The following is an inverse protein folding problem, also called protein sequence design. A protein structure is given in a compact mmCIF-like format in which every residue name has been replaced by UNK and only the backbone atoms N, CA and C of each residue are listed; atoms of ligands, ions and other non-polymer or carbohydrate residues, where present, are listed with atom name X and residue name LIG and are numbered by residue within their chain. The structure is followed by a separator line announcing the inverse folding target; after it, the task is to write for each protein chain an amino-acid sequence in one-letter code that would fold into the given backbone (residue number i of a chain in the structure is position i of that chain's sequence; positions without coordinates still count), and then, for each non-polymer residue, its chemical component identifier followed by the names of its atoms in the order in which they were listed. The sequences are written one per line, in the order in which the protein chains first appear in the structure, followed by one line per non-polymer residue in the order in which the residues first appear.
data_IF_559750266456
#
_entry.id   IF_559750266456
#
_cell.length_a   1.000
_cell.length_b   1.000
_cell.length_c   1.000
_cell.angle_alpha   90.00
_cell.angle_beta   90.00
_cell.angle_gamma   90.00
#
_symmetry.space_group_name_H-M   'P 1'
#
loop_
_entity.id
_entity.type
_entity.pdbx_description
1 polymer ?
#
# COMPACT_ATOMS: atom_id res chain seq x y z
N UNK A 1 -13.58 -4.01 -8.36
CA UNK A 1 -14.49 -4.14 -7.14
C UNK A 1 -15.65 -5.73 -6.90
N UNK A 2 -15.02 -6.09 -8.06
CA UNK A 2 -15.88 -7.45 -7.90
C UNK A 2 -16.58 -7.63 -8.99
N UNK A 3 -16.92 -6.84 -9.73
CA UNK A 3 -18.20 -6.91 -10.67
C UNK A 3 -17.85 -8.07 -12.12
N UNK A 4 -16.14 -8.38 -12.14
CA UNK A 4 -16.17 -9.21 -13.11
C UNK A 4 -14.99 -8.48 -14.11
N UNK A 5 -14.90 -7.74 -13.95
CA UNK A 5 -13.64 -6.58 -14.90
C UNK A 5 -12.53 -6.62 -13.95
N UNK A 6 -10.99 -5.56 -14.65
CA UNK A 6 -10.02 -5.01 -14.12
C UNK A 6 -10.17 -4.10 -14.03
N UNK A 7 -9.61 -3.58 -12.71
CA UNK A 7 -9.55 -2.04 -12.22
C UNK A 7 -7.90 -1.95 -11.93
N UNK A 8 -7.92 -0.66 -12.06
CA UNK A 8 -6.42 -0.11 -11.79
C UNK A 8 -6.26 0.43 -10.26
N UNK A 9 -5.04 0.13 -9.60
CA UNK A 9 -4.31 1.11 -8.68
C UNK A 9 -2.90 1.90 -8.86
N UNK A 10 -3.80 2.98 -8.63
CA UNK A 10 -2.30 4.22 -9.41
C UNK A 10 -1.89 4.61 -7.52
N UNK A 11 -0.38 5.03 -7.33
CA UNK A 11 0.24 6.33 -6.39
C UNK A 11 1.23 6.68 -7.14
N UNK A 12 0.70 8.02 -5.83
CA UNK A 12 1.98 9.47 -6.29
C UNK A 12 3.22 9.43 -6.08
N UNK A 13 4.29 9.64 -6.68
CA UNK A 13 5.67 9.14 -6.44
C UNK A 13 5.83 11.06 -5.76
N UNK A 14 5.17 11.86 -6.55
CA UNK A 14 5.66 13.29 -6.22
C UNK A 14 4.43 14.43 -6.10
N UNK A 15 3.31 13.67 -5.79
CA UNK A 15 2.00 14.30 -5.27
C UNK A 15 1.55 13.59 -4.27
N UNK A 16 0.33 13.97 -4.24
CA UNK A 16 -0.52 13.44 -2.83
C UNK A 16 -1.56 13.03 -3.20
N UNK A 17 -1.65 11.30 -2.98
CA UNK A 17 -2.84 10.79 -3.35
C UNK A 17 -1.97 9.36 -3.63
N UNK A 18 -3.74 8.13 -3.23
CA UNK A 18 -3.50 6.74 -4.02
C UNK A 18 -4.70 6.51 -4.56
N UNK A 19 -5.01 6.21 -5.83
CA UNK A 19 -6.63 6.13 -6.16
C UNK A 19 -6.54 4.47 -6.91
N UNK A 20 -7.96 4.39 -7.16
CA UNK A 20 -8.36 2.66 -7.32
C UNK A 20 -9.14 3.62 -9.13
N UNK A 21 -9.26 2.62 -9.91
CA UNK A 21 -10.03 3.29 -11.29
C UNK A 21 -10.38 2.34 -11.73
N UNK A 22 -11.97 2.70 -11.75
CA UNK A 22 -12.96 2.07 -11.87
C UNK A 22 -12.98 1.58 -13.39
N UNK A 23 -13.35 0.74 -13.90
CA UNK A 23 -13.53 0.21 -15.75
C UNK A 23 -14.93 0.33 -14.97
N UNK A 24 -15.57 1.11 -15.94
CA UNK A 24 -16.68 1.07 -16.53
C UNK A 24 -17.26 0.75 -18.36
N UNK A 25 -18.39 0.42 -18.44
CA UNK A 25 -18.71 -0.10 -19.67
C UNK A 25 -18.45 0.63 -20.65
N UNK A 26 -18.46 0.34 -22.05
CA UNK A 26 -17.91 1.37 -22.75
C UNK A 26 -16.46 1.98 -23.16
N UNK A 27 -15.50 1.42 -22.39
CA UNK A 27 -14.34 1.98 -22.18
C UNK A 27 -14.17 3.31 -21.35
N UNK A 28 -14.89 3.63 -20.41
CA UNK A 28 -14.90 4.22 -19.77
C UNK A 28 -14.19 4.23 -17.99
N UNK A 29 -13.88 5.07 -17.55
CA UNK A 29 -13.09 4.79 -16.29
C UNK A 29 -13.20 5.98 -15.01
N UNK A 30 -14.12 5.62 -13.94
CA UNK A 30 -14.15 6.32 -13.13
C UNK A 30 -12.97 6.17 -11.62
N UNK A 31 -12.16 7.43 -11.56
CA UNK A 31 -11.11 7.61 -10.17
C UNK A 31 -11.93 7.78 -9.01
N UNK A 32 -11.55 6.79 -8.35
CA UNK A 32 -12.00 7.40 -6.55
C UNK A 32 -10.48 7.41 -5.71
N UNK A 33 -10.72 8.62 -4.68
CA UNK A 33 -9.76 8.64 -3.95
C UNK A 33 -9.20 7.67 -3.34
N UNK A 34 -8.22 6.84 -2.83
CA UNK A 34 -8.32 5.82 -1.61
C UNK A 34 -8.00 6.99 -0.36
N UNK A 35 -6.77 7.20 -0.20
CA UNK A 35 -5.67 8.09 0.63
C UNK A 35 -4.89 9.34 0.07
N UNK A 36 -4.94 10.42 0.50
CA UNK A 36 -4.04 11.37 0.85
C UNK A 36 -3.08 12.38 1.60
N UNK A 37 -2.95 11.61 3.23
CA UNK A 37 -2.48 11.59 4.09
C UNK A 37 -1.05 11.99 4.43
N UNK A 38 -0.72 11.35 3.70
CA UNK A 38 0.57 11.25 3.32
C UNK A 38 1.18 11.32 1.31
N UNK A 39 2.85 11.42 1.56
CA UNK A 39 3.07 11.79 -0.33
C UNK A 39 4.13 10.55 -0.76
N UNK A 40 4.65 10.59 -1.36
CA UNK A 40 6.07 9.77 -2.28
C UNK A 40 5.63 8.44 -2.10
N UNK A 41 4.39 8.25 -2.43
CA UNK A 41 4.60 6.75 -2.88
C UNK A 41 5.42 6.23 -3.90
N UNK A 42 6.28 5.91 -3.99
CA UNK A 42 7.30 5.31 -5.25
C UNK A 42 7.09 4.03 -5.60
N UNK A 43 6.55 2.94 -4.71
CA UNK A 43 6.02 1.31 -4.99
C UNK A 43 4.72 1.13 -4.34
N UNK A 44 4.17 0.27 -4.84
CA UNK A 44 2.64 -0.27 -4.03
C UNK A 44 3.16 -1.88 -4.38
N UNK A 45 2.78 -2.49 -3.65
CA UNK A 45 2.50 -4.27 -3.96
C UNK A 45 1.31 -4.64 -3.69
N UNK A 46 0.87 -5.17 -4.88
CA UNK A 46 -0.50 -6.11 -4.21
C UNK A 46 -0.73 -7.73 -3.62
N UNK A 47 -1.22 -7.79 -3.05
CA UNK A 47 -1.15 -8.70 -1.95
C UNK A 47 -2.55 -9.23 -0.84
N UNK A 48 -2.56 -10.54 -0.88
CA UNK A 48 -3.79 -10.60 0.72
C UNK A 48 -3.02 -10.87 1.38
N UNK A 49 -2.85 -9.98 2.32
CA UNK A 49 -2.31 -9.42 3.59
C UNK A 49 -3.24 -10.04 4.72
N UNK A 50 -4.22 -9.92 4.94
CA UNK A 50 -5.31 -10.86 6.09
C UNK A 50 -5.28 -12.48 5.40
N UNK A 51 -5.25 -12.61 4.36
CA UNK A 51 -5.74 -14.25 3.80
C UNK A 51 -6.91 -14.37 3.53
N UNK A 52 -7.90 -13.48 3.22
CA UNK A 52 -8.86 -13.35 3.15
C UNK A 52 -9.74 -13.96 1.35
N UNK A 53 -8.55 -13.92 1.05
CA UNK A 53 -8.95 -14.17 -0.72
C UNK A 53 -9.04 -12.31 -1.55
N UNK A 54 -8.87 -11.48 -0.77
CA UNK A 54 -8.96 -10.20 -1.81
C UNK A 54 -7.84 -9.61 -2.10
N UNK A 55 -7.33 -8.65 -2.69
CA UNK A 55 -6.04 -8.39 -3.14
C UNK A 55 -6.02 -6.88 -2.56
N UNK A 56 -5.79 -6.75 -1.30
CA UNK A 56 -5.46 -5.85 -0.33
C UNK A 56 -4.03 -4.98 -1.19
N UNK A 57 -3.29 -3.81 -0.65
CA UNK A 57 -2.21 -3.47 -1.35
C UNK A 57 -1.23 -2.88 0.17
N UNK A 58 -0.05 -2.79 0.14
CA UNK A 58 1.02 -2.60 0.55
C UNK A 58 1.81 -1.27 0.23
N UNK A 59 1.74 0.20 0.63
CA UNK A 59 2.78 1.28 -0.17
C UNK A 59 3.44 2.01 1.38
N UNK A 60 3.89 3.05 1.36
CA UNK A 60 4.16 3.88 2.09
C UNK A 60 5.01 5.32 1.23
N UNK A 61 5.43 5.95 2.83
CA UNK A 61 6.18 7.59 2.13
C UNK A 61 7.40 6.83 2.05
N UNK A 62 8.24 7.44 0.65
CA UNK A 62 9.10 6.98 0.85
C UNK A 62 10.16 8.46 1.97
N UNK A 63 11.56 7.75 2.08
CA UNK A 63 12.27 8.97 2.81
C UNK A 63 12.77 10.26 1.53
N UNK A 64 12.72 11.39 1.64
CA UNK A 64 13.38 12.12 1.30
C UNK A 64 13.68 11.57 -0.85
N UNK A 65 12.69 11.37 -1.02
CA UNK A 65 12.78 11.13 -2.59
C UNK A 65 13.74 11.76 -3.34
N UNK A 66 13.36 13.10 -3.51
CA UNK A 66 14.46 14.02 -4.20
C UNK A 66 14.98 15.22 -3.01
N UNK A 67 15.49 14.58 -2.05
CA UNK A 67 15.98 15.26 -1.26
C UNK A 67 15.01 16.11 -0.26
N UNK A 68 15.84 17.12 0.95
CA UNK A 68 15.25 17.39 1.77
C UNK A 68 14.73 18.89 1.63
N UNK A 69 14.49 18.65 0.07
CA UNK A 69 13.57 19.72 0.18
C UNK A 69 12.89 20.02 -1.63
N UNK A 70 12.75 18.58 -2.40
CA UNK A 70 12.91 18.15 -3.82
C UNK A 70 10.82 17.99 -3.70
N UNK A 71 10.50 17.55 -2.83
CA UNK A 71 9.04 16.57 -2.88
C UNK A 71 8.11 17.71 -1.46
N UNK A 72 6.79 17.47 -1.86
CA UNK A 72 5.68 17.97 -0.42
C UNK A 72 6.31 16.95 0.44
N UNK A 73 6.34 17.79 1.36
CA UNK A 73 6.10 17.30 2.98
C UNK A 73 7.79 16.44 2.89
N UNK A 74 8.98 16.64 2.71
CA UNK A 74 9.46 15.68 2.37
C UNK A 74 10.16 14.57 3.71
N UNK A 75 10.24 15.95 4.58
CA UNK A 75 10.59 15.48 6.49
C UNK A 75 9.03 14.76 6.71
N UNK A 76 7.89 14.59 6.42
CA UNK A 76 7.28 13.63 7.29
C UNK A 76 7.77 12.74 7.50
N UNK A 77 7.23 11.90 8.49
CA UNK A 77 7.19 10.45 8.57
C UNK A 77 7.16 9.78 7.57
N UNK A 78 8.24 8.55 7.53
CA UNK A 78 8.76 7.47 6.43
C UNK A 78 7.67 6.36 7.04
N UNK A 79 6.20 6.94 6.70
CA UNK A 79 5.25 5.74 7.48
C UNK A 79 5.14 4.34 5.96
N UNK A 80 4.94 3.24 6.69
CA UNK A 80 4.32 2.55 6.08
C UNK A 80 3.38 1.33 6.50
N UNK A 81 2.30 1.43 5.36
CA UNK A 81 1.09 0.74 5.20
C UNK A 81 0.72 -0.56 4.80
N UNK A 82 -0.40 -1.63 5.10
CA UNK A 82 -0.88 -1.74 4.37
C UNK A 82 -2.82 -1.79 4.10
N UNK A 83 -3.20 -1.79 3.23
CA UNK A 83 -4.82 -0.97 2.57
C UNK A 83 -5.83 -2.18 2.81
N UNK A 84 -6.32 -2.89 3.72
CA UNK A 84 -7.36 -3.87 3.84
C UNK A 84 -8.60 -3.64 2.54
N UNK A 85 -8.91 -4.24 1.93
CA UNK A 85 -9.38 -4.39 0.83
C UNK A 85 -11.35 -5.10 1.48
N UNK A 86 -11.82 -4.22 1.70
CA UNK A 86 -13.33 -5.10 2.32
C UNK A 86 -15.03 -4.37 1.28
N UNK A 87 -15.30 -5.53 0.91
CA UNK A 87 -16.78 -5.04 0.68
C UNK A 87 -17.68 -4.74 1.34
N UNK A 88 -18.15 -4.03 1.33
CA UNK A 88 -19.70 -3.45 2.18
C UNK A 88 -20.80 -3.07 0.89
N UNK A 89 -21.73 -3.94 1.12
CA UNK A 89 -22.62 -3.74 0.11
C UNK A 89 -22.48 -3.74 -1.41
N UNK A 90 -21.59 -4.40 -1.63
CA UNK A 90 -20.76 -5.37 -3.13
C UNK A 90 -19.81 -3.47 -3.32
N UNK A 91 -19.61 -2.63 -2.65
CA UNK A 91 -18.52 -1.48 -3.27
C UNK A 91 -17.14 -1.95 -2.18
N UNK A 92 -16.31 -1.22 -3.07
CA UNK A 92 -15.00 -1.41 -2.13
C UNK A 92 -14.52 0.03 -1.15
N UNK A 93 -14.32 -0.80 0.08
CA UNK A 93 -13.90 -0.18 0.98
C UNK A 93 -12.47 -0.85 1.46
N UNK A 94 -11.26 0.79 1.14
CA UNK A 94 -10.26 0.47 2.19
C UNK A 94 -9.93 0.90 2.95
N UNK A 95 -9.27 0.14 4.33
CA UNK A 95 -9.02 0.06 5.75
C UNK A 95 -7.49 -0.02 5.64
N UNK A 96 -6.88 1.36 5.85
CA UNK A 96 -5.52 1.30 5.96
C UNK A 96 -4.97 1.16 7.71
N UNK A 97 -3.96 0.46 7.21
CA UNK A 97 -3.55 -0.77 8.46
C UNK A 97 -1.55 0.21 8.61
N UNK A 98 -1.35 0.76 9.80
CA UNK A 98 -0.27 0.95 10.01
C UNK A 98 1.08 -0.01 10.07
N UNK A 99 1.60 0.03 9.41
CA UNK A 99 2.63 -1.66 10.36
C UNK A 99 4.06 -0.98 10.46
N UNK A 100 4.51 0.70 10.12
CA UNK A 100 5.48 1.12 11.17
C UNK A 100 5.62 2.60 10.23
N UNK A 101 6.25 3.22 11.26
CA UNK A 101 5.99 5.03 11.38
C UNK A 101 7.20 5.60 11.02
N UNK A 102 8.56 4.76 10.59
CA UNK A 102 9.74 5.17 10.02
C UNK A 102 10.50 4.14 9.70
N UNK A 103 9.87 3.82 8.64
CA UNK A 103 10.60 2.89 7.68
C UNK A 103 10.32 3.21 6.37
N UNK A 104 9.03 3.59 6.26
CA UNK A 104 8.62 3.76 4.78
C UNK A 104 9.10 2.82 3.19
N UNK A 105 8.93 2.88 2.64
CA UNK A 105 9.28 2.57 1.05
C UNK A 105 10.16 3.01 0.58
N UNK A 106 10.80 1.97 -0.39
CA UNK A 106 11.80 2.41 -1.54
C UNK A 106 11.22 2.71 -3.01
N UNK A 107 12.56 2.68 -3.82
CA UNK A 107 11.72 3.05 -5.45
C UNK A 107 10.84 1.08 -5.75
N UNK A 108 11.29 -0.06 -4.87
CA UNK A 108 10.79 -1.45 -4.78
C UNK A 108 10.92 -1.58 -3.43
N UNK A 109 10.32 -2.68 -3.29
CA UNK A 109 10.33 -3.62 -2.21
C UNK A 109 9.40 -4.56 -1.93
N UNK A 110 9.30 -6.05 -1.48
CA UNK A 110 8.78 -7.10 -1.50
C UNK A 110 8.15 -7.56 -0.57
N UNK A 111 6.37 -8.37 -1.08
CA UNK A 111 6.21 -8.61 0.29
C UNK A 111 6.24 -10.14 -0.13
N UNK A 112 6.31 -11.11 1.02
CA UNK A 112 6.40 -12.38 0.71
C UNK A 112 6.61 -13.16 2.04
N UNK A 113 6.12 -14.54 1.64
CA UNK A 113 6.32 -15.50 2.97
C UNK A 113 8.01 -16.00 3.20
N UNK A 114 8.39 -14.77 4.04
CA UNK A 114 10.17 -15.06 4.21
C UNK A 114 10.22 -16.32 4.67
N UNK A 115 9.84 -16.23 5.82
CA UNK A 115 9.86 -17.42 6.84
C UNK A 115 9.70 -19.16 6.91
N UNK A 116 8.67 -18.89 5.46
CA UNK A 116 7.91 -20.31 5.23
C UNK A 116 6.94 -20.41 6.26
N UNK A 117 6.53 -19.57 7.49
CA UNK A 117 5.14 -19.90 8.14
C UNK A 117 3.54 -19.77 7.57
N UNK A 118 3.65 -19.35 6.35
CA UNK A 118 2.22 -19.09 5.41
C UNK A 118 1.75 -17.61 5.88
N UNK A 119 2.45 -16.88 6.09
CA UNK A 119 2.02 -15.19 6.43
C UNK A 119 2.94 -14.55 5.53
N UNK A 120 2.66 -13.03 5.04
CA UNK A 120 3.22 -12.34 4.12
C UNK A 120 3.89 -11.17 4.95
N UNK A 121 5.53 -11.67 4.85
CA UNK A 121 6.02 -10.72 5.35
C UNK A 121 6.54 -9.26 4.40
N UNK A 122 6.89 -8.10 4.98
CA UNK A 122 6.94 -7.28 4.21
C UNK A 122 8.83 -6.60 4.11
N UNK A 123 9.51 -6.80 3.37
CA UNK A 123 10.83 -6.52 3.11
C UNK A 123 11.54 -4.75 2.21
N UNK A 124 11.69 -4.03 3.07
CA UNK A 124 11.90 -2.97 2.71
C UNK A 124 13.65 -1.97 2.43
N UNK A 125 14.00 -1.67 1.71
CA UNK A 125 15.48 -0.62 1.61
C UNK A 125 15.36 0.63 1.18
N UNK A 126 15.17 1.65 1.29
CA UNK A 126 15.64 3.00 1.34
C UNK A 126 16.47 4.29 1.84
N UNK A 127 16.80 5.13 2.32
CA UNK A 127 17.68 5.95 2.98
C UNK A 127 17.27 5.83 3.98
N UNK A 128 16.50 5.17 5.34
CA UNK A 128 16.12 4.99 6.18
C UNK A 128 16.68 3.54 7.05
N UNK A 129 17.12 3.08 6.08
CA UNK A 129 17.96 1.16 5.77
C UNK A 129 17.17 0.23 5.32
N UNK A 130 17.37 -0.90 5.31
CA UNK A 130 16.94 -2.25 5.06
C UNK A 130 16.05 -2.58 6.52
N UNK A 131 14.74 -2.58 6.15
CA UNK A 131 13.73 -3.43 6.98
C UNK A 131 13.01 -4.77 7.06
N UNK A 132 12.35 -5.23 8.20
CA UNK A 132 12.34 -6.80 7.76
C UNK A 132 10.94 -6.51 8.80
N UNK A 133 9.59 -6.58 8.33
CA UNK A 133 8.67 -6.64 8.91
C UNK A 133 7.70 -7.94 8.93
N UNK A 134 8.16 -8.79 9.96
CA UNK A 134 7.53 -10.07 10.01
C UNK A 134 6.09 -10.24 10.15
N UNK A 135 4.97 -10.81 10.03
CA UNK A 135 4.11 -10.87 10.31
C UNK A 135 3.53 -11.96 11.23
N UNK A 136 2.49 -11.55 12.20
CA UNK A 136 2.79 -12.73 13.49
C UNK A 136 0.80 -12.43 13.47
N UNK A 137 0.50 -13.98 13.25
CA UNK A 137 -1.26 -13.98 13.81
C UNK A 137 -1.26 -14.58 15.59
N UNK A 138 -2.13 -13.94 16.28
CA UNK A 138 -2.25 -14.55 17.49
C UNK A 138 -3.08 -15.55 17.41
N UNK A 139 -3.19 -16.19 18.25
CA UNK A 139 -4.89 -17.89 18.17
C UNK A 139 -5.81 -17.58 17.90
N UNK A 140 -6.05 -16.02 18.35
CA UNK A 140 -7.34 -15.10 18.04
C UNK A 140 -7.37 -14.75 16.45
N UNK A 141 -6.84 -14.72 15.71
CA UNK A 141 -6.65 -14.35 13.96
C UNK A 141 -6.44 -12.83 13.87
N UNK A 142 -5.96 -11.89 14.93
CA UNK A 142 -5.10 -10.94 15.10
C UNK A 142 -4.01 -10.59 14.94
#
# INVERSE_FOLDING_TARGET
DGDGDQDVLSSAAHKVGIWWHEQLPGEQWKTHLIEDRFTQTHALCLADMNGDGLPDFVTGKRWWAHGPKGDINPDHPAVLFWFELRREGGKPVWTPHEIDHDSGVGTQFEVADVNQDGLLDVVTSNKKGVYYFRQVRNSTGK
#
